data_IF_517711756699
#
_entry.id   IF_517711756699
#
_cell.length_a   1.000
_cell.length_b   1.000
_cell.length_c   1.000
_cell.angle_alpha   90.00
_cell.angle_beta   90.00
_cell.angle_gamma   90.00
#
_symmetry.space_group_name_H-M   'P 1'
#
loop_
_entity.id
_entity.type
_entity.pdbx_description
1 polymer ?
#
# COMPACT_ATOMS: atom_id res chain seq x y z
N UNK A 1 -4.38 -9.51 -19.28
CA UNK A 1 -4.44 -8.07 -19.61
C UNK A 1 -4.67 -6.84 -18.29
N UNK A 2 -4.10 -6.15 -17.95
CA UNK A 2 -3.78 -5.58 -16.59
C UNK A 2 -4.58 -3.73 -17.50
N UNK A 3 -5.78 -3.72 -16.55
CA UNK A 3 -6.01 -2.34 -16.87
C UNK A 3 -5.72 -1.28 -16.09
N UNK A 4 -4.88 -0.16 -16.78
CA UNK A 4 -4.48 0.85 -15.95
C UNK A 4 -5.33 1.90 -15.72
N UNK A 5 -5.05 2.80 -14.70
CA UNK A 5 -6.03 3.74 -14.08
C UNK A 5 -4.92 5.20 -13.45
N UNK A 6 -5.94 6.15 -13.20
CA UNK A 6 -5.24 6.97 -12.69
C UNK A 6 -5.98 7.77 -11.45
N UNK A 7 -5.67 7.84 -10.25
CA UNK A 7 -6.61 9.22 -8.74
C UNK A 7 -5.66 9.69 -8.17
N UNK A 8 -6.46 10.52 -7.64
CA UNK A 8 -5.98 11.38 -7.26
C UNK A 8 -6.70 11.06 -5.07
N UNK A 9 -5.13 11.20 -4.77
CA UNK A 9 -5.17 10.30 -3.52
C UNK A 9 -5.50 11.63 -2.42
N UNK A 10 -6.06 11.44 -1.45
CA UNK A 10 -6.41 13.02 -0.40
C UNK A 10 -4.90 12.73 0.78
N UNK A 11 -4.72 13.47 1.10
CA UNK A 11 -4.05 13.71 2.28
C UNK A 11 -4.30 12.76 3.53
N UNK A 12 -3.17 12.22 4.05
CA UNK A 12 -4.17 10.81 4.63
C UNK A 12 -3.09 11.13 6.64
N UNK A 13 -3.76 11.05 7.35
CA UNK A 13 -3.10 10.26 8.74
C UNK A 13 -3.18 9.25 9.15
N UNK A 14 -1.87 8.52 9.37
CA UNK A 14 -1.72 6.53 9.46
C UNK A 14 -1.20 6.45 10.56
N UNK A 15 -1.77 5.44 10.68
CA UNK A 15 -0.55 4.49 12.08
C UNK A 15 0.84 4.15 11.40
N UNK A 16 1.10 3.55 11.66
CA UNK A 16 2.93 3.28 10.70
C UNK A 16 3.37 2.35 11.36
N UNK A 17 3.68 0.99 11.28
CA UNK A 17 5.13 0.30 11.21
C UNK A 17 5.85 0.34 10.18
N UNK A 18 7.28 0.08 10.29
CA UNK A 18 8.55 -0.36 8.99
C UNK A 18 9.05 -0.95 10.08
N UNK A 19 9.78 -2.12 9.16
CA UNK A 19 10.72 -2.90 9.40
C UNK A 19 11.73 -3.27 8.62
N UNK A 20 12.50 -3.11 8.56
CA UNK A 20 14.03 -3.96 7.69
C UNK A 20 13.43 -5.55 7.26
N UNK A 21 12.82 -6.51 6.48
CA UNK A 21 13.04 -7.79 6.67
C UNK A 21 12.86 -8.54 5.26
N UNK A 22 13.30 -9.76 5.32
CA UNK A 22 13.80 -10.45 3.88
C UNK A 22 11.91 -11.04 3.70
N UNK A 23 12.21 -11.48 2.41
CA UNK A 23 10.97 -12.08 2.08
C UNK A 23 10.10 -12.90 2.76
N UNK A 24 11.29 -14.04 3.09
CA UNK A 24 10.44 -15.00 4.01
C UNK A 24 10.16 -14.71 5.36
N UNK A 25 10.19 -13.49 5.84
CA UNK A 25 9.71 -12.75 6.92
C UNK A 25 8.37 -11.74 7.06
N UNK A 26 8.00 -11.65 5.82
CA UNK A 26 6.91 -10.20 5.53
C UNK A 26 6.18 -11.19 5.95
N UNK A 27 5.41 -12.00 6.21
CA UNK A 27 4.08 -12.82 6.16
C UNK A 27 4.00 -12.50 7.77
N UNK A 28 5.24 -12.92 8.30
CA UNK A 28 5.09 -12.58 10.06
C UNK A 28 5.07 -11.20 10.71
N UNK A 29 5.82 -10.57 9.65
CA UNK A 29 5.85 -9.17 10.13
C UNK A 29 4.53 -8.51 10.32
N UNK A 30 3.37 -8.79 8.87
CA UNK A 30 2.27 -8.22 8.15
C UNK A 30 1.27 -8.88 9.87
N UNK A 31 1.12 -10.00 9.76
CA UNK A 31 0.16 -10.78 10.77
C UNK A 31 0.53 -9.58 12.31
N UNK A 32 1.47 -9.79 12.76
CA UNK A 32 2.30 -9.34 14.04
C UNK A 32 1.50 -7.84 13.94
N UNK A 33 2.08 -7.26 13.11
CA UNK A 33 1.85 -5.38 12.70
C UNK A 33 0.34 -5.20 12.70
N UNK A 34 -0.18 -5.66 11.67
CA UNK A 34 -1.57 -5.74 11.61
C UNK A 34 -2.50 -5.72 12.83
N UNK A 35 -2.27 -7.30 13.63
CA UNK A 35 -3.08 -7.16 15.46
C UNK A 35 -2.95 -6.01 16.10
N UNK A 36 -1.23 -5.50 16.44
CA UNK A 36 -1.51 -4.16 16.89
C UNK A 36 -1.87 -3.12 16.25
N UNK A 37 -1.52 -2.74 14.69
CA UNK A 37 -2.34 -1.07 14.61
C UNK A 37 -3.72 -1.77 14.52
N UNK A 38 -4.26 -2.29 14.05
CA UNK A 38 -5.85 -2.59 14.18
C UNK A 38 -6.22 -2.40 15.47
N UNK A 39 -5.69 -3.38 16.64
CA UNK A 39 -6.32 -2.55 17.97
C UNK A 39 -6.52 -1.16 18.54
N UNK A 40 -4.96 -0.73 17.99
CA UNK A 40 -4.35 0.99 18.32
C UNK A 40 -5.79 1.57 17.42
N UNK A 41 -5.82 1.39 16.10
CA UNK A 41 -7.06 2.40 15.32
C UNK A 41 -8.71 2.01 16.10
N UNK A 42 -8.76 0.47 16.50
CA UNK A 42 -10.08 0.53 17.16
C UNK A 42 -10.11 1.26 18.17
N UNK A 43 -9.10 1.72 19.23
CA UNK A 43 -9.01 2.47 20.28
C UNK A 43 -9.49 4.41 20.10
N UNK A 44 -9.05 4.42 18.40
CA UNK A 44 -8.97 5.53 18.00
C UNK A 44 -10.43 5.72 17.22
N UNK A 45 -11.54 4.98 17.70
CA UNK A 45 -12.76 5.29 16.43
C UNK A 45 -12.62 4.44 15.35
N UNK A 46 -12.08 3.50 15.08
CA UNK A 46 -11.54 2.80 13.69
C UNK A 46 -10.55 3.58 12.49
N UNK A 47 -10.38 2.39 11.93
CA UNK A 47 -10.03 2.91 10.55
C UNK A 47 -10.89 3.67 9.70
N UNK A 48 -10.15 4.66 8.77
CA UNK A 48 -10.89 5.35 7.82
C UNK A 48 -10.87 5.16 6.51
N UNK A 49 -9.71 4.39 5.97
CA UNK A 49 -9.55 3.63 4.75
C UNK A 49 -8.68 2.28 4.64
N UNK A 50 -8.58 1.99 3.45
CA UNK A 50 -7.79 0.50 3.54
C UNK A 50 -6.66 0.95 3.89
N UNK A 51 -6.39 0.06 4.39
CA UNK A 51 -4.62 -0.53 4.94
C UNK A 51 -4.06 -0.48 3.43
N UNK A 52 -2.60 0.01 3.37
CA UNK A 52 -2.02 -0.05 2.54
C UNK A 52 -0.07 -0.65 2.74
N UNK A 53 0.83 -1.19 2.24
CA UNK A 53 1.83 -1.34 2.47
C UNK A 53 2.68 -1.17 1.30
N UNK A 54 3.87 0.19 1.90
CA UNK A 54 4.86 0.43 0.87
C UNK A 54 6.08 -0.45 0.99
N UNK A 55 7.22 -0.86 0.11
CA UNK A 55 7.81 -1.27 -0.10
C UNK A 55 8.72 -0.14 -0.64
N UNK A 56 9.31 -0.02 0.29
CA UNK A 56 10.48 1.26 0.46
C UNK A 56 11.94 0.85 -0.59
N UNK A 57 12.01 -0.69 -0.92
CA UNK A 57 13.16 -0.95 -1.89
C UNK A 57 12.85 -2.53 -1.64
N UNK A 58 13.27 -2.90 -2.98
CA UNK A 58 13.24 -4.33 -3.18
C UNK A 58 13.47 -5.83 -2.22
N UNK A 59 12.78 -6.43 -2.09
CA UNK A 59 12.39 -6.97 -0.82
C UNK A 59 12.87 -8.99 -1.25
N UNK A 60 13.72 -9.77 -0.80
CA UNK A 60 13.92 -10.84 -1.80
C UNK A 60 14.44 -11.88 -0.51
N UNK A 61 14.07 -12.94 -0.33
CA UNK A 61 15.17 -14.06 0.10
C UNK A 61 16.52 -13.21 0.40
N UNK A 62 17.43 -13.09 -0.09
CA UNK A 62 18.41 -12.78 -0.20
C UNK A 62 18.71 -11.16 0.57
N UNK A 63 17.73 -10.38 0.02
CA UNK A 63 18.36 -9.10 0.40
C UNK A 63 16.42 -8.22 0.98
N UNK A 64 17.47 -8.29 2.28
CA UNK A 64 16.04 -6.88 3.10
C UNK A 64 16.09 -6.19 2.97
N UNK A 65 14.90 -5.52 2.81
CA UNK A 65 14.44 -4.15 2.69
C UNK A 65 13.40 -3.43 3.82
N UNK A 66 13.05 -2.28 3.23
CA UNK A 66 12.59 -1.60 4.81
C UNK A 66 10.80 -2.02 3.79
N UNK A 67 9.97 -2.34 4.70
CA UNK A 67 8.75 -2.79 4.60
C UNK A 67 7.87 -1.96 5.47
N UNK A 68 7.01 -0.78 5.17
CA UNK A 68 6.25 -0.14 5.70
C UNK A 68 4.17 -0.55 6.09
N UNK A 69 3.51 -0.52 6.75
CA UNK A 69 1.98 -0.51 7.00
C UNK A 69 2.01 0.14 7.39
N UNK A 70 0.86 0.89 6.20
CA UNK A 70 0.15 2.31 6.81
C UNK A 70 -1.00 2.04 7.54
N UNK A 71 -1.89 2.23 8.28
CA UNK A 71 -3.39 2.42 8.48
C UNK A 71 -4.22 3.83 8.66
N UNK A 72 -5.00 4.12 7.75
CA UNK A 72 -5.15 5.22 8.30
C UNK A 72 -6.60 5.24 9.22
N UNK A 73 -6.20 6.49 9.89
CA UNK A 73 -7.17 6.79 11.00
C UNK A 73 -7.64 8.26 11.24
N UNK A 74 -8.23 9.08 12.07
CA UNK A 74 -8.75 9.96 11.91
C UNK A 74 -7.85 10.74 12.33
N UNK A 75 -7.39 11.76 11.78
CA UNK A 75 -6.61 12.42 12.07
C UNK A 75 -6.81 14.11 13.52
N UNK A 76 -8.19 13.75 13.26
CA UNK A 76 -7.74 14.47 14.89
C UNK A 76 -7.91 13.68 16.15
N UNK A 77 -7.95 11.97 16.14
CA UNK A 77 -7.64 11.55 17.15
C UNK A 77 -6.16 11.13 17.30
N UNK A 78 -5.43 11.13 16.20
CA UNK A 78 -3.96 11.15 16.20
C UNK A 78 -3.25 11.22 17.56
N UNK A 79 -3.19 12.38 18.46
CA UNK A 79 -2.65 13.13 19.43
C UNK A 79 -3.27 12.11 20.66
N UNK A 80 -4.34 11.07 20.57
CA UNK A 80 -4.62 10.05 21.16
C UNK A 80 -3.89 9.00 21.79
N UNK A 81 -2.82 8.57 20.82
CA UNK A 81 -1.94 7.41 21.00
C UNK A 81 -0.78 7.53 20.67
N UNK A 82 0.59 6.89 21.73
CA UNK A 82 1.28 7.10 21.60
C UNK A 82 2.53 6.12 20.21
N UNK A 83 1.40 5.60 19.74
CA UNK A 83 1.95 4.78 18.58
C UNK A 83 2.40 5.53 17.37
N UNK A 84 3.46 5.11 16.85
CA UNK A 84 4.14 5.87 15.65
C UNK A 84 3.11 6.53 14.95
N UNK A 85 2.60 7.71 14.12
CA UNK A 85 1.73 8.36 13.22
C UNK A 85 2.70 9.36 12.44
N UNK A 86 1.96 9.13 11.58
CA UNK A 86 2.51 10.12 10.26
C UNK A 86 1.41 10.55 9.48
N UNK A 87 1.69 11.95 8.56
CA UNK A 87 1.31 12.32 7.47
C UNK A 87 1.49 11.29 6.46
N UNK A 88 0.43 10.80 5.52
CA UNK A 88 0.94 10.59 4.11
C UNK A 88 0.31 11.75 3.21
N UNK A 89 1.13 12.17 2.42
CA UNK A 89 0.79 13.27 1.86
C UNK A 89 0.23 13.05 0.36
N UNK A 90 -0.85 13.68 0.56
CA UNK A 90 -2.01 13.76 -0.94
C UNK A 90 -0.70 13.22 -2.35
N UNK A 91 -1.23 12.63 -3.12
CA UNK A 91 -0.60 12.52 -4.62
C UNK A 91 -1.95 11.98 -5.55
N UNK A 92 -1.01 11.94 -6.70
CA UNK A 92 -1.66 11.58 -7.66
C UNK A 92 -0.79 9.89 -7.82
N UNK A 93 -1.81 8.83 -8.39
CA UNK A 93 -0.85 7.55 -8.36
C UNK A 93 -1.68 6.57 -9.75
N UNK A 94 -0.54 6.09 -10.39
CA UNK A 94 -1.27 4.78 -11.36
C UNK A 94 -1.37 3.88 -10.72
N UNK A 95 -2.53 2.89 -11.04
CA UNK A 95 -2.73 1.48 -10.34
C UNK A 95 -3.40 0.73 -11.29
N UNK A 96 -3.13 -0.51 -10.67
CA UNK A 96 -4.20 -1.50 -11.44
C UNK A 96 -4.65 -2.51 -10.53
N UNK A 97 -6.21 -2.38 -10.20
CA UNK A 97 -6.78 -3.82 -10.06
C UNK A 97 -6.15 -5.25 -9.72
N UNK A 98 -6.22 -5.98 -8.76
CA UNK A 98 -5.81 -7.29 -8.99
C UNK A 98 -7.30 -8.20 -7.85
N UNK A 99 -7.26 -9.38 -8.71
CA UNK A 99 -7.63 -10.67 -7.52
C UNK A 99 -6.58 -11.22 -6.70
N UNK A 100 -7.48 -11.99 -5.64
CA UNK A 100 -6.61 -12.51 -4.74
C UNK A 100 -5.55 -13.28 -5.50
N UNK A 101 -6.01 -14.23 -6.48
CA UNK A 101 -5.16 -15.09 -6.83
C UNK A 101 -4.12 -14.82 -7.34
N UNK A 102 -3.74 -13.16 -7.60
CA UNK A 102 -2.53 -12.77 -8.54
C UNK A 102 -1.54 -11.88 -7.34
N UNK A 103 -2.25 -11.58 -5.79
CA UNK A 103 -1.18 -11.03 -4.96
C UNK A 103 -0.02 -12.13 -4.34
N UNK A 104 0.12 -13.33 -5.07
CA UNK A 104 0.72 -13.78 -4.48
C UNK A 104 2.23 -13.95 -5.22
N UNK A 105 3.35 -14.30 -5.00
CA UNK A 105 4.64 -13.76 -5.76
C UNK A 105 4.75 -15.22 -6.63
N UNK A 106 5.47 -15.33 -7.36
CA UNK A 106 6.11 -14.46 -8.30
C UNK A 106 4.93 -13.98 -8.95
N UNK A 107 3.46 -14.09 -9.39
CA UNK A 107 2.60 -13.88 -9.99
C UNK A 107 2.25 -11.96 -9.76
N UNK A 108 2.63 -11.92 -8.96
CA UNK A 108 1.84 -9.92 -8.45
C UNK A 108 2.95 -8.91 -9.34
N UNK A 109 4.46 -9.80 -9.69
CA UNK A 109 5.17 -9.12 -9.99
C UNK A 109 4.73 -8.73 -11.79
N UNK A 110 3.80 -9.12 -12.23
CA UNK A 110 3.31 -8.99 -13.62
C UNK A 110 2.16 -7.46 -13.59
N UNK A 111 1.46 -7.24 -12.39
CA UNK A 111 1.09 -5.98 -12.40
C UNK A 111 1.81 -5.02 -11.85
N UNK A 112 3.03 -5.22 -10.97
CA UNK A 112 3.87 -3.95 -10.52
C UNK A 112 4.54 -3.55 -12.43
N UNK A 113 4.97 -4.85 -13.08
CA UNK A 113 5.78 -4.41 -14.78
C UNK A 113 4.39 -3.58 -15.25
N UNK A 114 3.27 -3.85 -15.28
CA UNK A 114 1.77 -3.42 -16.41
C UNK A 114 1.61 -2.18 -15.40
N UNK A 115 1.84 -1.48 -14.29
CA UNK A 115 1.98 -0.02 -13.88
C UNK A 115 3.35 0.70 -14.83
N UNK A 116 4.31 0.05 -14.60
CA UNK A 116 5.86 0.91 -14.58
C UNK A 116 5.72 1.07 -15.59
N UNK A 117 5.54 -0.09 -16.81
CA UNK A 117 5.28 0.30 -18.38
C UNK A 117 4.01 1.44 -18.73
N UNK A 118 2.95 1.60 -18.24
CA UNK A 118 2.42 2.40 -18.81
C UNK A 118 3.01 4.27 -18.35
N UNK A 119 3.51 3.86 -17.06
CA UNK A 119 4.12 5.18 -15.95
C UNK A 119 5.27 5.32 -17.31
N UNK A 120 5.73 4.59 -17.83
CA UNK A 120 6.80 5.26 -18.87
C UNK A 120 6.68 5.46 -20.46
N UNK A 121 5.16 4.45 -20.91
CA UNK A 121 4.50 5.04 -22.01
C UNK A 121 3.28 6.19 -21.49
N UNK A 122 3.54 7.24 -20.74
CA UNK A 122 2.49 8.44 -20.84
C UNK A 122 3.31 9.44 -20.34
N UNK A 123 4.59 9.35 -20.09
CA UNK A 123 5.55 10.91 -20.09
C UNK A 123 5.05 11.02 -18.68
N UNK A 124 4.90 10.14 -17.67
CA UNK A 124 5.38 10.50 -16.07
C UNK A 124 6.24 9.82 -15.30
N UNK A 125 6.32 9.86 -14.19
CA UNK A 125 7.91 9.39 -13.23
C UNK A 125 7.13 8.79 -11.94
N UNK A 126 7.82 7.71 -11.55
CA UNK A 126 7.53 7.64 -9.91
C UNK A 126 7.82 8.58 -9.01
N UNK A 127 6.87 9.25 -8.26
CA UNK A 127 7.92 9.94 -7.20
C UNK A 127 7.82 9.28 -5.96
N UNK A 128 7.64 8.43 -5.57
CA UNK A 128 7.71 7.47 -4.42
C UNK A 128 7.33 6.44 -4.27
N UNK A 129 7.64 5.22 -3.42
CA UNK A 129 7.46 3.99 -2.98
C UNK A 129 6.63 3.42 -3.72
N UNK A 130 6.30 2.20 -4.53
CA UNK A 130 4.80 1.70 -5.09
C UNK A 130 4.48 1.30 -3.72
N UNK A 131 3.12 0.77 -3.30
CA UNK A 131 2.65 0.25 -2.37
C UNK A 131 1.20 -0.36 -2.87
N UNK A 132 0.78 -1.31 -1.95
CA UNK A 132 -0.19 -2.47 -2.08
C UNK A 132 -1.39 -2.16 -1.33
N UNK A 133 -2.41 -1.36 -1.85
CA UNK A 133 -3.93 -0.63 -1.15
C UNK A 133 -4.80 -2.15 -1.07
N UNK A 134 -5.16 -2.44 0.28
CA UNK A 134 -6.13 -3.71 0.16
C UNK A 134 -7.33 -3.07 0.99
N UNK A 135 -8.19 -3.01 -0.09
CA UNK A 135 -9.73 -2.34 -0.01
C UNK A 135 -10.70 -3.47 0.34
N UNK A 136 -10.41 -4.32 0.44
CA UNK A 136 -11.64 -5.57 0.45
C UNK A 136 -11.04 -6.65 1.56
N UNK A 137 -11.58 -7.21 2.45
CA UNK A 137 -10.81 -8.49 2.95
C UNK A 137 -10.26 -9.56 2.72
N UNK A 138 -9.00 -10.02 2.48
CA UNK A 138 -7.93 -10.46 2.01
C UNK A 138 -8.83 -12.18 2.29
N UNK A 139 -8.85 -11.86 3.56
CA UNK A 139 -8.50 -13.62 4.07
C UNK A 139 -10.39 -14.17 3.76
N UNK A 140 -11.22 -13.42 3.64
CA UNK A 140 -12.90 -13.61 3.69
C UNK A 140 -13.20 -13.71 2.07
N UNK A 141 -11.64 -13.35 1.05
CA UNK A 141 -12.25 -13.35 -0.51
C UNK A 141 -12.25 -15.07 -1.34
N UNK A 142 -12.46 -14.87 -2.20
CA UNK A 142 -12.37 -16.19 -2.93
C UNK A 142 -11.34 -15.58 -4.26
N UNK A 143 -10.22 -16.73 -4.32
CA UNK A 143 -9.53 -16.48 -5.59
C UNK A 143 -9.80 -15.56 -7.00
N UNK A 144 -10.45 -15.14 -7.60
CA UNK A 144 -11.06 -14.27 -8.14
C UNK A 144 -11.73 -12.92 -8.08
N UNK A 145 -11.79 -13.05 -6.71
CA UNK A 145 -12.30 -11.37 -6.16
C UNK A 145 -11.30 -10.45 -6.19
N UNK A 146 -11.49 -9.07 -6.41
CA UNK A 146 -10.60 -7.94 -6.82
C UNK A 146 -10.09 -8.02 -4.90
N UNK A 147 -9.21 -7.49 -5.01
CA UNK A 147 -8.82 -7.24 -3.08
C UNK A 147 -7.56 -6.14 -3.31
N UNK A 148 -7.19 -5.87 -4.25
CA UNK A 148 -5.86 -5.46 -4.05
C UNK A 148 -5.79 -4.34 -5.72
N UNK A 149 -5.11 -3.19 -4.72
CA UNK A 149 -4.26 -2.20 -6.23
C UNK A 149 -3.33 -2.47 -6.01
N UNK A 150 -2.44 -2.35 -6.96
CA UNK A 150 -0.97 -2.01 -6.96
C UNK A 150 -0.76 -0.54 -7.84
N UNK A 151 -0.12 0.41 -6.96
CA UNK A 151 -0.18 1.51 -7.29
C UNK A 151 1.25 2.30 -6.90
N UNK A 152 1.20 3.37 -8.21
CA UNK A 152 2.60 4.44 -7.98
C UNK A 152 2.05 5.45 -7.72
N UNK A 153 2.87 6.10 -6.71
CA UNK A 153 2.90 7.47 -6.87
C UNK A 153 3.18 8.23 -7.90
N UNK A 154 2.61 9.17 -8.81
CA UNK A 154 3.10 9.73 -9.78
C UNK A 154 3.26 11.08 -10.21
N UNK A 155 4.09 11.93 -10.80
CA UNK A 155 3.53 13.37 -11.04
C UNK A 155 2.51 13.73 -10.75
N UNK A 156 2.22 15.04 -10.19
CA UNK A 156 0.51 15.79 -11.07
C UNK A 156 0.49 16.19 -11.94
N UNK A 157 -1.05 16.35 -12.39
CA UNK A 157 -0.82 16.89 -13.79
C UNK A 157 -0.57 17.90 -13.56
N UNK A 158 0.11 18.53 -14.98
CA UNK A 158 0.26 19.75 -15.06
C UNK A 158 -0.62 21.12 -15.14
N UNK A 159 -0.26 21.97 -14.05
CA UNK A 159 -1.70 23.23 -14.89
C UNK A 159 -0.93 23.64 -16.06
N UNK A 160 -2.48 23.64 -16.54
CA UNK A 160 -1.96 24.34 -17.82
C UNK A 160 -2.28 26.02 -17.78
#
# INVERSE_FOLDING_TARGET
MFAIETREVPTQTVLTEQRVVFAHELQAFIDDAMGRLLATADSLGGVTGPAFFIYHDEITDENSGPMEICLPIDPARAEETDAPTRVEAGHREAYTRIPKRLVEYPQILAAYQAVEGWIAENDTEMIDSPREVYFADFMAAGPDELVCDIAFPILPVEAV
#
